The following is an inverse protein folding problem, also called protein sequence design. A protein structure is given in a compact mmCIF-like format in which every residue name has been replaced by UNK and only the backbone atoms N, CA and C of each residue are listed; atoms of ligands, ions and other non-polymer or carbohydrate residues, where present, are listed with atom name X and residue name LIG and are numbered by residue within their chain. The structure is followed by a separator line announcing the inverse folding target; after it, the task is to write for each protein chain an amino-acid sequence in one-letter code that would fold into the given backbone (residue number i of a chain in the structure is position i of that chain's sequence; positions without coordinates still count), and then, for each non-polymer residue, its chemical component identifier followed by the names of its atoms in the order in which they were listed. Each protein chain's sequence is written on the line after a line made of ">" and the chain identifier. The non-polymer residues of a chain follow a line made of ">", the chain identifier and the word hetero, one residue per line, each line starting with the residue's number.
data_IF_515240545048
#
_entry.id   IF_515240545048
#
_cell.length_a   1.000
_cell.length_b   1.000
_cell.length_c   1.000
_cell.angle_alpha   90.00
_cell.angle_beta   90.00
_cell.angle_gamma   90.00
#
_symmetry.space_group_name_H-M   'P 1'
#
loop_
_entity.id
_entity.type
_entity.pdbx_description
1 polymer ?
#
# COMPACT_ATOMS: atom_id res chain seq x y z
N UNK A 1 1.61 -10.13 -19.43
CA UNK A 1 0.86 -10.49 -20.00
C UNK A 1 0.11 -8.88 -21.27
N UNK A 2 0.99 -9.41 -22.62
CA UNK A 2 0.91 -8.70 -23.78
C UNK A 2 0.97 -9.83 -24.98
N UNK A 3 1.01 -10.78 -24.68
CA UNK A 3 1.68 -11.70 -25.91
C UNK A 3 0.29 -11.68 -27.11
N UNK A 4 -1.07 -11.61 -26.78
CA UNK A 4 -2.03 -11.59 -27.63
C UNK A 4 -1.61 -10.10 -28.51
N UNK A 5 -1.59 -8.94 -27.42
CA UNK A 5 -1.72 -7.47 -28.15
C UNK A 5 -0.50 -7.77 -29.02
N UNK A 6 0.97 -7.38 -28.59
CA UNK A 6 2.02 -8.33 -29.77
C UNK A 6 1.80 -9.23 -31.18
N UNK A 7 1.13 -10.16 -30.81
CA UNK A 7 0.73 -11.10 -32.10
C UNK A 7 -0.56 -9.68 -32.92
N UNK A 8 -1.50 -9.49 -32.36
CA UNK A 8 -2.28 -8.81 -33.42
C UNK A 8 -1.52 -7.53 -33.60
N UNK A 9 -0.40 -7.02 -33.26
CA UNK A 9 0.06 -6.21 -33.46
C UNK A 9 1.06 -6.45 -34.53
N UNK A 10 1.55 -7.78 -34.50
CA UNK A 10 2.51 -8.49 -35.51
C UNK A 10 1.45 -8.57 -36.90
N UNK A 11 0.25 -8.55 -36.85
CA UNK A 11 -0.57 -8.73 -38.40
C UNK A 11 -1.04 -9.92 -37.98
N UNK A 12 -1.08 -10.41 -36.97
CA UNK A 12 -2.11 -12.20 -37.05
C UNK A 12 -3.31 -11.95 -36.56
N UNK A 13 -4.12 -12.36 -37.38
CA UNK A 13 -5.84 -12.47 -37.00
C UNK A 13 -6.47 -12.59 -35.77
N UNK A 14 -6.84 -11.53 -35.60
CA UNK A 14 -7.82 -11.95 -33.81
C UNK A 14 -8.57 -13.19 -34.13
N UNK A 15 -9.21 -13.71 -35.31
CA UNK A 15 -9.56 -15.10 -34.97
C UNK A 15 -8.71 -16.28 -34.76
N UNK A 16 -7.44 -15.59 -34.98
CA UNK A 16 -6.39 -17.29 -34.53
C UNK A 16 -5.97 -16.65 -33.51
N UNK A 17 -5.86 -15.76 -32.64
CA UNK A 17 -4.99 -15.44 -32.04
C UNK A 17 -6.02 -16.19 -30.43
N UNK A 18 -7.23 -15.86 -30.72
CA UNK A 18 -8.17 -16.36 -29.77
C UNK A 18 -8.26 -17.69 -29.45
N UNK A 19 -8.68 -18.55 -30.68
CA UNK A 19 -8.19 -20.06 -31.08
C UNK A 19 -7.13 -19.93 -30.24
N UNK A 20 -5.94 -20.08 -30.29
CA UNK A 20 -4.61 -20.27 -29.95
C UNK A 20 -4.54 -20.28 -28.47
N UNK A 21 -4.54 -19.13 -28.10
CA UNK A 21 -4.60 -18.60 -26.60
C UNK A 21 -5.44 -18.77 -25.51
N UNK A 22 -7.23 -19.37 -26.00
CA UNK A 22 -7.91 -19.47 -25.36
C UNK A 22 -8.92 -18.26 -24.85
N UNK A 23 -8.18 -17.15 -25.45
CA UNK A 23 -8.92 -15.55 -25.26
C UNK A 23 -10.51 -15.03 -25.82
N UNK A 24 -11.70 -15.02 -25.23
CA UNK A 24 -12.62 -14.35 -25.76
C UNK A 24 -12.05 -12.82 -26.89
N UNK A 25 -12.45 -13.45 -27.86
CA UNK A 25 -12.64 -12.40 -28.82
C UNK A 25 -12.90 -11.05 -28.76
N UNK A 26 -13.94 -10.64 -27.61
CA UNK A 26 -14.95 -9.77 -27.44
C UNK A 26 -13.06 -8.79 -26.45
N UNK A 27 -12.95 -9.49 -25.47
CA UNK A 27 -11.55 -9.83 -24.42
C UNK A 27 -10.47 -9.17 -25.63
N UNK A 28 -10.55 -9.99 -26.83
CA UNK A 28 -9.24 -9.18 -27.84
C UNK A 28 -9.40 -7.84 -28.06
N UNK A 29 -10.60 -7.80 -28.68
CA UNK A 29 -10.86 -6.38 -28.91
C UNK A 29 -10.67 -5.35 -28.16
N UNK A 30 -11.25 -5.35 -26.94
CA UNK A 30 -10.93 -4.51 -25.76
C UNK A 30 -9.56 -4.30 -25.51
N UNK A 31 -8.96 -5.16 -25.65
CA UNK A 31 -6.96 -5.08 -25.60
C UNK A 31 -6.87 -4.49 -26.72
N UNK A 32 -7.24 -4.61 -27.86
CA UNK A 32 -6.02 -4.08 -28.87
C UNK A 32 -6.87 -2.78 -29.25
N UNK A 33 -8.08 -2.25 -28.81
CA UNK A 33 -8.73 -1.26 -29.16
C UNK A 33 -8.21 0.03 -27.91
N UNK A 34 -7.61 -0.45 -26.68
CA UNK A 34 -6.97 0.21 -25.72
C UNK A 34 -6.03 0.99 -26.45
N UNK A 35 -5.90 2.47 -25.91
CA UNK A 35 -4.86 3.26 -25.83
C UNK A 35 -3.57 2.84 -24.99
N UNK A 36 -2.04 3.02 -25.68
CA UNK A 36 -1.14 2.95 -24.90
C UNK A 36 -1.12 3.33 -23.83
N UNK A 37 -1.90 3.96 -23.15
CA UNK A 37 -1.74 4.91 -21.65
C UNK A 37 -2.68 4.32 -21.03
N UNK A 38 -3.59 3.22 -21.49
CA UNK A 38 -4.61 2.70 -20.89
C UNK A 38 -3.53 2.04 -19.57
N UNK A 39 -4.47 2.25 -18.45
CA UNK A 39 -4.46 1.48 -17.03
C UNK A 39 -5.58 0.94 -16.22
N UNK A 40 -5.81 -0.33 -16.07
CA UNK A 40 -6.75 -0.93 -15.58
C UNK A 40 -7.11 -0.29 -14.61
N UNK A 41 -8.44 0.26 -14.88
CA UNK A 41 -9.00 1.19 -13.52
C UNK A 41 -9.27 0.24 -12.02
N UNK A 42 -9.31 -1.61 -11.88
CA UNK A 42 -8.97 -2.16 -11.12
C UNK A 42 -7.87 -1.93 -10.36
N UNK A 43 -6.53 -1.78 -11.17
CA UNK A 43 -5.59 -1.05 -10.54
C UNK A 43 -5.59 -0.29 -9.79
N UNK A 44 -5.65 -0.08 -8.48
CA UNK A 44 -6.05 1.40 -7.95
C UNK A 44 -4.90 2.10 -7.93
N UNK A 45 -4.63 3.33 -8.27
CA UNK A 45 -3.73 4.56 -8.04
C UNK A 45 -3.67 4.69 -6.65
N UNK A 46 -1.88 4.23 -7.03
CA UNK A 46 -1.33 4.28 -5.46
C UNK A 46 -1.65 6.17 -5.39
N UNK A 47 -2.26 6.51 -3.97
CA UNK A 47 -2.51 7.61 -3.21
C UNK A 47 -1.08 8.02 -3.22
N UNK A 48 -0.20 9.90 -3.51
CA UNK A 48 0.42 10.11 -3.49
C UNK A 48 0.57 10.29 -1.80
N UNK A 49 1.36 9.58 -1.81
CA UNK A 49 1.55 9.32 0.65
C UNK A 49 2.89 10.28 0.51
N UNK A 50 3.39 11.13 -0.10
CA UNK A 50 4.73 11.41 -0.22
C UNK A 50 4.74 12.29 0.77
N UNK A 51 3.48 13.80 0.41
CA UNK A 51 3.59 14.60 1.66
C UNK A 51 2.80 13.85 3.28
N UNK A 52 2.40 13.42 3.36
CA UNK A 52 2.19 12.72 4.55
C UNK A 52 3.42 11.78 5.19
N UNK A 53 4.04 11.24 4.14
CA UNK A 53 5.26 10.57 4.93
C UNK A 53 6.41 12.03 4.96
N UNK A 54 6.59 12.53 4.63
CA UNK A 54 7.41 13.53 5.17
C UNK A 54 6.60 14.30 6.69
N UNK A 55 5.44 14.76 6.74
CA UNK A 55 4.74 14.82 7.82
C UNK A 55 5.26 14.06 9.18
N UNK A 56 5.26 12.57 8.98
CA UNK A 56 5.03 11.35 9.47
C UNK A 56 6.93 11.20 9.87
N UNK A 57 7.92 11.88 9.08
CA UNK A 57 9.39 11.31 9.33
C UNK A 57 9.59 12.50 10.39
N UNK A 58 8.78 13.81 10.37
CA UNK A 58 9.03 14.80 11.15
C UNK A 58 8.83 14.77 12.61
N UNK A 59 7.42 13.79 12.67
CA UNK A 59 6.98 13.31 13.77
C UNK A 59 8.03 12.12 14.44
N UNK A 60 8.07 11.35 13.67
CA UNK A 60 9.39 10.12 14.06
C UNK A 60 10.36 10.87 14.67
N UNK A 61 11.36 11.49 14.23
CA UNK A 61 12.32 11.89 14.06
C UNK A 61 13.05 12.50 15.79
N UNK A 62 11.63 13.24 16.20
CA UNK A 62 11.97 13.27 17.68
C UNK A 62 11.22 12.45 18.64
N UNK A 63 10.46 11.83 18.12
CA UNK A 63 10.07 10.20 18.85
C UNK A 63 9.82 9.03 18.43
N UNK A 64 11.10 8.09 18.72
CA UNK A 64 11.35 7.42 17.88
C UNK A 64 10.75 5.74 18.36
N UNK A 65 10.26 5.94 19.83
CA UNK A 65 9.45 5.14 20.26
C UNK A 65 7.80 5.27 19.92
N UNK A 66 7.22 6.28 19.68
CA UNK A 66 5.89 6.67 19.11
C UNK A 66 5.45 5.75 17.55
N UNK A 67 4.41 4.98 18.10
CA UNK A 67 3.66 3.85 17.33
C UNK A 67 2.79 4.35 16.41
N UNK A 68 1.97 4.22 15.33
CA UNK A 68 1.46 4.78 14.63
C UNK A 68 -0.37 5.16 15.37
N UNK A 69 -1.04 4.87 16.07
CA UNK A 69 -2.05 5.68 17.14
C UNK A 69 -1.17 6.99 17.46
N UNK A 70 -0.25 7.10 18.26
CA UNK A 70 0.36 8.82 18.85
C UNK A 70 0.57 9.31 17.71
N UNK A 71 1.69 8.73 16.84
CA UNK A 71 1.26 9.42 15.09
C UNK A 71 0.90 10.38 15.03
N UNK A 72 -0.61 9.63 14.61
CA UNK A 72 -1.36 10.01 14.24
C UNK A 72 -2.57 11.02 15.18
N UNK A 73 -2.56 11.23 16.23
CA UNK A 73 -2.81 12.02 17.55
C UNK A 73 -1.92 13.25 17.53
N UNK A 74 -1.05 13.41 16.94
CA UNK A 74 -0.24 14.39 17.30
C UNK A 74 -0.53 14.76 15.48
N UNK A 75 -0.36 14.09 14.84
CA UNK A 75 -0.45 14.80 12.69
C UNK A 75 -2.12 15.39 13.38
N UNK A 76 -2.95 14.90 14.35
CA UNK A 76 -4.06 15.56 13.61
C UNK A 76 -3.98 16.86 14.39
N UNK A 77 -3.70 17.10 15.58
CA UNK A 77 -3.71 18.47 16.85
C UNK A 77 -2.75 19.31 15.50
N UNK A 78 -2.15 18.92 14.67
CA UNK A 78 -0.87 19.76 14.01
C UNK A 78 -2.05 19.94 12.84
N UNK A 79 -2.59 19.12 11.77
CA UNK A 79 -3.86 19.72 11.05
C UNK A 79 -4.67 20.84 11.81
N UNK A 80 -4.88 20.50 12.78
CA UNK A 80 -6.17 20.84 13.63
C UNK A 80 -5.53 22.99 13.70
N UNK A 81 -4.25 23.04 13.77
CA UNK A 81 -3.34 24.23 13.88
C UNK A 81 -3.05 24.86 12.99
N UNK A 82 -2.40 23.96 12.31
CA UNK A 82 -2.31 25.02 10.82
C UNK A 82 -3.26 24.65 9.37
N UNK A 83 -4.54 24.90 9.86
CA UNK A 83 -6.25 24.44 9.48
C UNK A 83 -5.41 23.25 7.95
N UNK A 84 -4.55 22.65 8.21
CA UNK A 84 -4.36 21.13 6.98
C UNK A 84 -5.58 20.31 7.32
N UNK A 85 -5.87 19.43 5.89
CA UNK A 85 -6.47 18.28 6.01
C UNK A 85 -5.90 17.39 7.04
N UNK A 86 -6.63 16.17 7.43
CA UNK A 86 -6.47 15.71 8.87
C UNK A 86 -6.14 14.49 7.90
N UNK A 87 -5.41 13.87 7.90
CA UNK A 87 -4.87 12.52 7.89
C UNK A 87 -5.81 11.55 8.52
N UNK A 88 -6.50 10.43 8.17
CA UNK A 88 -6.73 9.77 8.77
C UNK A 88 -6.50 8.10 9.25
N UNK A 89 -6.22 8.17 10.40
CA UNK A 89 -5.58 6.86 11.16
C UNK A 89 -4.87 5.73 10.25
N UNK A 90 -6.31 5.31 9.49
CA UNK A 90 -5.80 3.99 8.47
C UNK A 90 -4.77 4.11 7.35
N UNK A 91 -5.04 5.48 7.13
CA UNK A 91 -3.72 6.03 5.79
C UNK A 91 -2.30 6.03 6.87
N UNK A 92 -2.17 6.46 7.70
CA UNK A 92 -1.34 7.08 8.80
C UNK A 92 -0.65 4.84 8.89
N UNK A 93 -0.92 4.37 9.19
CA UNK A 93 -1.18 3.22 9.65
C UNK A 93 -0.42 2.57 8.29
N UNK A 94 -0.99 2.29 6.96
CA UNK A 94 -0.77 1.84 6.02
C UNK A 94 0.84 2.37 5.15
N UNK A 95 1.11 3.92 5.88
CA UNK A 95 2.24 4.23 5.32
C UNK A 95 3.20 3.62 6.23
N UNK A 96 3.27 3.83 7.38
CA UNK A 96 4.50 3.50 8.44
C UNK A 96 4.32 2.14 8.00
N UNK A 97 3.66 1.29 7.78
CA UNK A 97 3.80 -0.20 7.34
C UNK A 97 4.19 -0.45 5.90
N UNK A 98 4.55 0.42 5.42
CA UNK A 98 4.94 0.07 3.97
C UNK A 98 6.41 0.27 3.89
N UNK A 99 6.36 1.87 5.20
CA UNK A 99 8.10 2.19 5.23
C UNK A 99 8.93 1.28 6.30
N UNK A 100 8.83 0.22 7.01
CA UNK A 100 8.80 -0.25 7.92
C UNK A 100 9.33 0.61 9.09
N UNK A 101 8.30 1.61 9.47
CA UNK A 101 8.46 2.85 10.41
C UNK A 101 7.74 2.30 11.99
N UNK A 102 6.86 1.04 11.78
CA UNK A 102 6.55 0.52 13.27
C UNK A 102 7.58 -0.32 13.67
N UNK A 103 7.22 0.05 14.86
CA UNK A 103 7.68 -0.59 16.37
C UNK A 103 7.71 -1.81 15.99
N UNK A 104 8.66 -2.83 16.41
CA UNK A 104 8.92 -4.07 16.32
C UNK A 104 8.06 -4.69 17.78
N UNK A 105 7.08 -5.31 17.56
CA UNK A 105 6.46 -6.46 18.69
C UNK A 105 7.64 -7.07 19.36
N UNK A 106 7.59 -6.92 20.94
CA UNK A 106 8.36 -7.31 21.57
C UNK A 106 8.05 -9.15 21.70
N UNK A 107 9.03 -10.22 21.52
CA UNK A 107 7.87 -11.36 21.50
C UNK A 107 7.34 -11.73 22.65
N UNK A 108 6.54 -11.93 22.53
CA UNK A 108 5.35 -12.41 23.80
C UNK A 108 6.86 -13.46 24.87
N UNK A 109 6.93 -13.44 25.74
CA UNK A 109 7.74 -14.18 26.84
C UNK A 109 6.18 -15.17 26.80
N UNK A 110 6.86 -16.43 26.12
CA UNK A 110 6.28 -17.80 26.43
C UNK A 110 5.54 -17.58 27.84
N UNK A 111 4.16 -18.12 27.92
CA UNK A 111 3.62 -18.21 29.31
C UNK A 111 4.27 -18.58 30.36
N UNK A 112 4.99 -19.73 29.86
CA UNK A 112 5.94 -21.10 30.86
C UNK A 112 7.19 -20.68 31.64
N UNK A 113 7.76 -19.37 31.27
CA UNK A 113 9.33 -18.47 31.84
C UNK A 113 8.19 -16.87 32.84
N UNK A 114 7.24 -17.19 33.49
CA UNK A 114 6.69 -15.97 33.78
C UNK A 114 6.25 -16.23 35.68
N UNK A 115 6.50 -17.32 36.13
CA UNK A 115 6.25 -17.59 37.65
C UNK A 115 7.31 -17.79 38.61
N UNK A 116 8.68 -17.01 38.41
CA UNK A 116 9.34 -17.06 39.22
C UNK A 116 10.20 -15.50 39.48
N UNK A 117 9.70 -14.83 39.85
CA UNK A 117 10.30 -13.16 40.11
C UNK A 117 9.48 -12.16 41.23
N UNK A 118 8.81 -12.87 41.86
CA UNK A 118 8.31 -12.51 43.08
C UNK A 118 7.79 -13.29 43.64
N UNK A 119 9.18 -12.80 45.39
CA UNK A 119 8.86 -13.60 46.79
C UNK A 119 9.84 -13.83 47.45
N UNK A 120 10.73 -12.56 47.72
CA UNK A 120 11.51 -12.40 48.79
C UNK A 120 11.39 -11.04 49.27
N UNK A 121 10.45 -11.00 50.45
CA UNK A 121 10.47 -9.53 51.05
C UNK A 121 11.58 -8.71 51.33
#
# INVERSE_FOLDING_TARGET
>A
MDSARALVAGGWQIGLVSRCLRISRAQLHAIVSRSKNWQDRRRKRKPDDTEALARIHTVIGDLPTYGYRRVWALLRRQSETDDMAVINAKRVYRIMRQNALLLERKPEIPPGRQSYRRCRG
#
